data_IF_292765673863
#
_entry.id   IF_292765673863
#
_cell.length_a   1.000
_cell.length_b   1.000
_cell.length_c   1.000
_cell.angle_alpha   90.00
_cell.angle_beta   90.00
_cell.angle_gamma   90.00
#
_symmetry.space_group_name_H-M   'P 1'
#
loop_
_entity.id
_entity.type
_entity.pdbx_description
1 polymer ?
#
# COMPACT_ATOMS: atom_id res chain seq x y z
N UNK A 1 -23.48 -24.40 -10.32
CA UNK A 1 -22.72 -25.22 -11.59
C UNK A 1 -23.75 -25.20 -12.66
N UNK A 2 -23.19 -25.41 -13.56
CA UNK A 2 -24.34 -26.06 -15.09
C UNK A 2 -24.57 -27.39 -15.04
N UNK A 3 -25.61 -27.87 -15.59
CA UNK A 3 -26.13 -29.22 -15.84
C UNK A 3 -25.22 -29.58 -16.95
N UNK A 4 -25.36 -31.25 -17.51
CA UNK A 4 -24.58 -31.65 -18.45
C UNK A 4 -25.00 -31.34 -19.74
N UNK A 5 -25.62 -30.80 -19.82
CA UNK A 5 -26.58 -30.02 -21.01
C UNK A 5 -26.19 -28.99 -21.57
N UNK A 6 -25.27 -27.85 -20.38
CA UNK A 6 -25.43 -26.70 -20.91
C UNK A 6 -26.03 -25.33 -20.84
N UNK A 7 -27.40 -25.81 -20.21
CA UNK A 7 -28.85 -25.73 -20.36
C UNK A 7 -28.91 -24.57 -19.39
N UNK A 8 -28.37 -25.25 -17.92
CA UNK A 8 -29.27 -24.67 -16.59
C UNK A 8 -28.50 -24.62 -15.96
N UNK A 9 -28.25 -23.46 -15.03
CA UNK A 9 -27.73 -23.39 -13.53
C UNK A 9 -28.09 -24.42 -12.22
N UNK A 10 -27.64 -25.84 -11.80
CA UNK A 10 -27.69 -26.47 -10.87
C UNK A 10 -26.81 -26.15 -9.62
N UNK A 11 -27.72 -26.22 -8.46
CA UNK A 11 -27.43 -25.70 -7.10
C UNK A 11 -26.29 -26.45 -6.58
N UNK A 12 -24.99 -25.51 -6.48
CA UNK A 12 -23.70 -26.59 -5.97
C UNK A 12 -23.71 -27.26 -5.10
N UNK A 13 -24.62 -27.13 -3.89
CA UNK A 13 -24.60 -27.52 -2.43
C UNK A 13 -26.10 -27.84 -2.17
N UNK A 14 -26.20 -28.94 -2.19
CA UNK A 14 -27.95 -29.74 -2.61
C UNK A 14 -28.77 -29.33 -1.15
N UNK A 15 -27.78 -28.98 0.25
CA UNK A 15 -28.51 -28.90 0.97
C UNK A 15 -28.83 -27.12 1.51
N UNK A 16 -28.63 -26.38 -0.02
CA UNK A 16 -29.23 -25.15 -0.22
C UNK A 16 -30.75 -25.02 -1.00
N UNK A 17 -31.45 -24.15 -0.77
CA UNK A 17 -32.67 -23.80 -1.55
C UNK A 17 -32.27 -23.39 -2.78
N UNK A 18 -33.19 -24.15 -3.74
CA UNK A 18 -33.33 -23.35 -5.34
C UNK A 18 -33.59 -21.90 -4.96
N UNK A 19 -32.71 -21.62 -5.92
CA UNK A 19 -33.05 -20.10 -6.32
C UNK A 19 -34.04 -19.46 -7.12
N UNK A 20 -34.54 -18.39 -6.47
CA UNK A 20 -35.91 -18.01 -6.98
C UNK A 20 -35.27 -16.94 -7.81
N UNK A 21 -36.36 -16.15 -8.93
CA UNK A 21 -36.14 -15.00 -9.85
C UNK A 21 -35.43 -13.73 -9.42
N UNK A 22 -35.32 -13.87 -7.90
CA UNK A 22 -34.73 -12.37 -7.19
C UNK A 22 -33.07 -12.94 -7.32
N UNK A 23 -33.18 -13.97 -6.95
CA UNK A 23 -31.00 -14.27 -6.47
C UNK A 23 -30.34 -13.69 -7.14
N UNK A 24 -29.18 -13.32 -7.07
CA UNK A 24 -28.31 -13.45 -8.15
C UNK A 24 -27.57 -14.63 -7.50
N UNK A 25 -27.34 -15.41 -9.41
CA UNK A 25 -26.68 -16.53 -9.31
C UNK A 25 -25.04 -16.74 -9.54
N UNK A 26 -24.27 -17.66 -9.65
CA UNK A 26 -23.02 -17.47 -10.12
C UNK A 26 -22.47 -18.47 -10.28
N UNK A 27 -21.80 -19.34 -10.99
CA UNK A 27 -20.96 -20.85 -11.29
C UNK A 27 -19.23 -20.48 -10.86
N UNK A 28 -18.64 -19.58 -11.49
CA UNK A 28 -17.17 -19.76 -11.15
C UNK A 28 -16.71 -18.92 -9.52
N UNK A 29 -15.70 -19.11 -9.39
CA UNK A 29 -15.75 -18.32 -8.14
C UNK A 29 -14.62 -16.96 -8.42
N UNK A 30 -15.05 -15.42 -7.29
CA UNK A 30 -14.47 -14.77 -7.71
C UNK A 30 -12.88 -15.13 -7.57
N UNK A 31 -12.07 -14.03 -9.13
CA UNK A 31 -10.57 -14.22 -8.95
C UNK A 31 -10.04 -13.48 -7.72
N UNK A 32 -8.91 -13.60 -7.38
CA UNK A 32 -8.02 -12.58 -6.32
C UNK A 32 -7.72 -11.50 -7.12
N UNK A 33 -8.26 -10.43 -6.59
CA UNK A 33 -8.54 -8.75 -6.23
C UNK A 33 -7.48 -8.40 -6.26
N UNK A 34 -6.02 -8.75 -5.37
CA UNK A 34 -5.46 -8.12 -4.52
C UNK A 34 -4.22 -7.53 -5.49
N UNK A 35 -3.60 -8.35 -6.53
CA UNK A 35 -2.90 -8.06 -7.35
C UNK A 35 -3.50 -7.83 -8.69
N UNK A 36 -2.70 -7.08 -9.45
CA UNK A 36 -3.06 -6.81 -11.12
C UNK A 36 -2.73 -7.71 -11.84
N UNK A 37 -3.97 -8.21 -12.50
CA UNK A 37 -4.00 -9.33 -13.56
C UNK A 37 -4.74 -8.53 -15.23
N UNK A 38 -4.36 -8.53 -16.01
CA UNK A 38 -4.83 -8.03 -16.63
C UNK A 38 -5.44 -9.04 -17.36
N UNK A 39 -5.26 -10.14 -17.53
CA UNK A 39 -6.06 -11.34 -18.25
C UNK A 39 -7.47 -11.40 -17.52
N UNK A 40 -7.99 -11.10 -16.24
CA UNK A 40 -9.12 -10.82 -15.74
C UNK A 40 -9.44 -9.19 -15.62
N UNK A 41 -8.91 -8.42 -16.19
CA UNK A 41 -9.45 -7.23 -16.19
C UNK A 41 -9.19 -6.53 -14.73
N UNK A 42 -8.41 -7.02 -13.67
CA UNK A 42 -7.97 -7.02 -12.46
C UNK A 42 -7.31 -6.02 -12.39
N UNK A 43 -7.08 -4.43 -11.89
CA UNK A 43 -6.12 -3.74 -11.31
C UNK A 43 -5.51 -3.91 -10.21
N UNK A 44 -5.80 -4.95 -9.45
CA UNK A 44 -5.75 -4.88 -7.94
C UNK A 44 -5.59 -3.65 -7.27
N UNK A 45 -5.26 -3.96 -5.78
CA UNK A 45 -5.53 -3.00 -4.77
C UNK A 45 -4.51 -1.78 -4.90
N UNK A 46 -3.78 -1.88 -5.33
CA UNK A 46 -1.79 -0.79 -5.11
C UNK A 46 -2.93 0.40 -5.57
N UNK A 47 -2.43 1.18 -4.70
CA UNK A 47 -2.74 2.91 -4.90
C UNK A 47 -4.41 3.41 -4.25
N UNK A 48 -4.76 2.28 -3.69
CA UNK A 48 -5.89 2.88 -3.20
C UNK A 48 -6.11 3.29 -2.06
N UNK A 49 -6.89 3.99 -1.62
CA UNK A 49 -7.43 4.34 -0.09
C UNK A 49 -7.99 3.27 0.94
N UNK A 50 -7.74 3.56 2.17
CA UNK A 50 -7.81 2.52 3.18
C UNK A 50 -8.31 3.49 4.08
N UNK A 51 -9.20 2.65 5.18
CA UNK A 51 -9.53 3.20 6.35
C UNK A 51 -8.52 2.67 7.68
N UNK A 52 -8.06 3.48 7.85
CA UNK A 52 -7.00 3.13 8.92
C UNK A 52 -7.80 2.33 10.63
N UNK A 53 -8.82 3.10 10.49
CA UNK A 53 -9.51 2.26 12.09
C UNK A 53 -10.94 1.69 11.89
N UNK A 54 -11.21 1.27 10.27
CA UNK A 54 -11.92 -0.02 9.93
C UNK A 54 -11.56 -1.25 10.49
N UNK A 55 -12.02 -2.17 10.86
CA UNK A 55 -11.92 -3.48 10.44
C UNK A 55 -12.85 -4.56 8.79
N UNK A 56 -13.50 -3.47 8.83
CA UNK A 56 -14.23 -4.00 7.55
C UNK A 56 -13.48 -4.07 6.04
N UNK A 57 -14.01 -4.35 5.50
CA UNK A 57 -13.24 -4.37 3.84
C UNK A 57 -13.01 -3.27 3.03
N UNK A 58 -13.29 -1.96 3.98
CA UNK A 58 -12.75 -0.62 3.70
C UNK A 58 -11.38 -0.80 4.75
N UNK A 59 -11.20 -1.12 5.53
CA UNK A 59 -10.47 -1.30 6.73
C UNK A 59 -8.61 -1.46 5.76
N UNK A 60 -8.00 -1.28 5.81
CA UNK A 60 -6.37 -0.94 5.71
C UNK A 60 -5.92 -2.50 5.54
N UNK A 61 -6.31 -2.91 6.91
CA UNK A 61 -5.97 -4.86 7.00
C UNK A 61 -5.98 -5.75 5.73
N UNK A 62 -7.50 -5.01 5.23
CA UNK A 62 -8.40 -6.59 4.39
C UNK A 62 -8.14 -6.02 2.45
N UNK A 63 -8.41 -4.18 2.82
CA UNK A 63 -8.20 -3.20 1.61
C UNK A 63 -6.89 -3.57 1.15
N UNK A 64 -5.68 -3.70 1.96
CA UNK A 64 -4.59 -3.44 1.16
C UNK A 64 -3.85 -5.65 1.17
N UNK A 65 -4.73 -6.13 1.58
CA UNK A 65 -4.51 -7.79 1.78
C UNK A 65 -3.22 -7.90 2.42
N UNK A 66 -3.25 -7.56 3.64
CA UNK A 66 -1.96 -7.76 4.54
C UNK A 66 -0.94 -6.84 3.80
N UNK A 67 -0.49 -6.38 3.08
CA UNK A 67 0.88 -5.91 2.45
C UNK A 67 1.15 -4.23 2.88
N UNK A 68 -0.05 -3.61 4.05
CA UNK A 68 0.41 -2.46 4.66
C UNK A 68 0.04 -1.26 4.01
N UNK A 69 -0.06 -0.15 4.03
CA UNK A 69 -0.21 1.52 3.56
C UNK A 69 0.49 2.76 4.31
N UNK A 70 1.28 3.59 3.34
CA UNK A 70 1.47 4.99 3.69
C UNK A 70 0.40 5.74 3.62
N UNK A 71 1.14 6.46 4.76
CA UNK A 71 0.13 7.54 5.26
C UNK A 71 0.81 9.22 4.78
N UNK A 72 -0.04 10.12 4.46
CA UNK A 72 0.52 11.00 4.13
C UNK A 72 -0.69 12.51 4.34
N UNK A 73 -0.40 13.07 5.36
CA UNK A 73 -0.88 14.15 5.77
C UNK A 73 -0.96 15.45 4.69
N UNK A 74 -1.90 15.34 4.26
CA UNK A 74 -2.45 16.42 3.18
C UNK A 74 -3.71 17.62 3.87
N UNK A 75 -3.71 18.78 3.36
CA UNK A 75 -4.25 19.82 3.34
C UNK A 75 -5.82 19.38 2.79
N UNK A 76 -6.68 19.10 3.19
CA UNK A 76 -7.83 18.82 2.71
C UNK A 76 -9.07 20.18 2.92
N UNK A 77 -9.67 20.67 1.76
CA UNK A 77 -10.23 21.56 1.52
C UNK A 77 -12.04 21.66 1.57
N UNK A 78 -12.86 21.69 2.75
CA UNK A 78 -14.35 21.69 2.58
C UNK A 78 -14.91 22.71 2.88
N UNK A 79 -16.46 22.31 2.41
CA UNK A 79 -17.05 23.43 2.69
C UNK A 79 -18.34 23.37 3.58
N UNK A 80 -18.13 23.94 4.97
CA UNK A 80 -18.60 24.09 6.08
C UNK A 80 -18.93 25.14 6.52
N UNK A 81 -19.57 25.23 7.86
CA UNK A 81 -20.57 26.11 8.25
C UNK A 81 -21.43 26.89 7.32
N UNK A 82 -21.99 25.92 6.73
CA UNK A 82 -23.27 26.44 5.81
C UNK A 82 -24.46 26.90 6.08
N UNK A 83 -25.11 28.14 5.65
CA UNK A 83 -26.61 28.70 6.04
C UNK A 83 -26.99 28.39 4.66
N UNK A 84 -28.22 28.07 4.63
CA UNK A 84 -29.50 27.78 4.16
C UNK A 84 -29.97 29.22 4.18
N UNK A 85 -30.52 29.97 2.99
CA UNK A 85 -31.11 31.31 2.78
C UNK A 85 -32.47 31.17 2.28
N UNK A 86 -33.15 31.08 2.96
CA UNK A 86 -34.94 30.91 1.94
C UNK A 86 -35.45 31.74 0.82
N UNK A 87 -35.61 30.79 -0.08
CA UNK A 87 -35.59 30.94 -1.24
C UNK A 87 -34.38 32.16 -2.03
N UNK A 88 -33.52 31.14 -2.45
CA UNK A 88 -33.24 29.41 -2.30
C UNK A 88 -31.68 28.83 -3.01
N UNK A 89 -30.54 29.99 -2.08
CA UNK A 89 -29.30 29.49 -1.66
C UNK A 89 -28.65 29.25 -0.59
N UNK A 90 -27.81 28.36 -0.33
CA UNK A 90 -26.89 27.97 0.47
C UNK A 90 -25.76 28.62 0.21
N UNK A 91 -25.32 29.47 1.47
CA UNK A 91 -23.94 30.01 1.97
C UNK A 91 -22.99 29.60 2.23
N UNK A 92 -21.58 28.68 2.03
CA UNK A 92 -20.72 27.85 2.99
C UNK A 92 -19.22 28.85 3.20
N UNK A 93 -18.93 28.16 4.18
CA UNK A 93 -17.45 28.91 4.26
C UNK A 93 -16.46 28.11 3.69
N UNK A 94 -15.44 28.27 3.08
CA UNK A 94 -14.27 27.42 3.28
C UNK A 94 -13.28 27.15 4.16
N UNK A 95 -13.44 25.39 4.93
CA UNK A 95 -12.74 25.44 5.84
C UNK A 95 -11.31 24.46 4.95
N UNK A 96 -10.24 24.62 6.07
CA UNK A 96 -9.27 23.93 5.34
C UNK A 96 -8.80 22.99 6.68
N UNK A 97 -8.54 22.00 6.20
CA UNK A 97 -8.04 20.61 7.79
C UNK A 97 -6.59 20.54 6.90
N UNK A 98 -6.08 19.68 8.04
CA UNK A 98 -4.99 18.60 8.04
C UNK A 98 -5.43 17.30 8.06
N UNK A 99 -5.48 15.99 7.32
CA UNK A 99 -6.10 14.97 7.12
C UNK A 99 -4.74 13.88 6.88
N UNK A 100 -5.03 13.09 7.64
CA UNK A 100 -4.03 11.59 7.33
C UNK A 100 -4.60 10.95 6.36
N UNK A 101 -4.49 10.38 4.54
CA UNK A 101 -4.86 9.60 4.01
C UNK A 101 -4.15 8.07 3.84
N UNK A 102 -4.22 7.36 3.71
CA UNK A 102 -3.55 5.88 3.89
C UNK A 102 -4.32 5.61 2.67
N UNK A 103 -2.70 4.75 1.70
CA UNK A 103 -2.78 3.97 0.86
C UNK A 103 -2.53 2.88 0.32
N UNK A 104 -2.83 1.99 0.12
CA UNK A 104 -1.95 0.38 -0.09
C UNK A 104 -0.74 0.54 -0.70
N UNK A 105 -0.34 -0.15 -0.06
CA UNK A 105 1.23 -0.33 -1.05
C UNK A 105 1.24 -1.16 -2.23
N UNK A 106 2.19 -0.96 -2.92
CA UNK A 106 2.47 -2.09 -4.13
C UNK A 106 3.22 -3.89 -3.23
N UNK A 107 3.16 -4.14 -4.14
CA UNK A 107 4.28 -5.46 -4.17
C UNK A 107 5.54 -5.12 -3.78
N UNK A 108 6.17 -5.70 -3.37
CA UNK A 108 7.83 -5.37 -3.01
C UNK A 108 8.40 -5.02 -3.90
N UNK A 109 9.14 -4.32 -4.67
CA UNK A 109 10.24 -4.21 -5.89
C UNK A 109 10.67 -5.14 -6.30
N UNK A 110 11.74 -5.86 -5.48
CA UNK A 110 11.56 -7.69 -5.73
C UNK A 110 10.93 -7.96 -6.70
N UNK A 111 9.30 -8.04 -7.05
CA UNK A 111 8.71 -8.57 -7.15
C UNK A 111 7.78 -7.88 -8.87
N UNK A 112 8.67 -6.60 -8.91
CA UNK A 112 7.66 -5.80 -10.10
C UNK A 112 8.96 -6.25 -11.36
N UNK A 113 10.56 -6.59 -10.95
CA UNK A 113 11.18 -7.37 -12.39
C UNK A 113 10.43 -8.62 -12.90
N UNK A 114 9.42 -9.43 -12.19
CA UNK A 114 9.11 -10.69 -12.73
C UNK A 114 8.01 -10.68 -14.05
N UNK A 115 7.01 -9.09 -13.77
CA UNK A 115 6.19 -8.98 -14.78
C UNK A 115 6.74 -8.65 -16.11
N UNK A 116 8.12 -7.78 -16.42
CA UNK A 116 8.63 -7.46 -17.15
C UNK A 116 9.76 -8.44 -18.33
N UNK A 117 9.24 -9.76 -17.77
CA UNK A 117 10.37 -11.17 -18.51
C UNK A 117 9.21 -11.62 -19.64
N UNK A 118 7.60 -11.20 -19.05
CA UNK A 118 6.55 -12.58 -19.84
C UNK A 118 6.31 -11.46 -21.13
N UNK A 119 7.00 -10.26 -21.73
CA UNK A 119 6.53 -9.37 -22.73
C UNK A 119 7.89 -9.57 -23.49
N UNK A 120 8.29 -10.47 -24.37
CA UNK A 120 9.51 -11.06 -25.49
C UNK A 120 9.98 -9.25 -26.37
N UNK A 121 10.72 -8.94 -25.70
CA UNK A 121 11.81 -7.83 -26.73
C UNK A 121 12.58 -7.21 -25.71
N UNK A 122 14.35 -7.53 -25.78
CA UNK A 122 15.29 -7.35 -25.06
C UNK A 122 15.21 -5.58 -25.13
N UNK A 123 15.33 -4.84 -24.49
CA UNK A 123 16.23 -3.55 -24.69
C UNK A 123 16.91 -3.63 -23.08
N UNK A 124 18.20 -3.75 -23.51
CA UNK A 124 19.27 -3.42 -22.96
C UNK A 124 19.27 -2.07 -22.46
N UNK A 125 19.09 -1.89 -21.20
CA UNK A 125 19.17 -0.94 -20.20
C UNK A 125 21.08 -1.02 -19.76
N UNK A 126 22.07 -1.01 -20.31
CA UNK A 126 23.45 -1.02 -19.51
C UNK A 126 23.60 -0.65 -18.12
N UNK A 127 24.30 -1.36 -17.18
CA UNK A 127 24.38 -0.81 -16.61
C UNK A 127 25.81 -1.23 -16.05
N UNK A 128 26.77 -0.39 -16.39
CA UNK A 128 28.11 -0.18 -16.17
C UNK A 128 28.32 0.01 -14.63
N UNK A 129 28.85 -1.15 -14.35
CA UNK A 129 29.29 -1.26 -12.74
C UNK A 129 31.07 -0.87 -13.00
N UNK A 130 31.43 0.45 -12.58
CA UNK A 130 32.56 0.97 -12.08
C UNK A 130 32.62 0.64 -10.90
N UNK A 131 33.37 -0.69 -10.39
CA UNK A 131 34.37 -0.60 -9.30
C UNK A 131 35.73 0.28 -9.29
N UNK A 132 35.59 1.46 -9.00
CA UNK A 132 36.82 2.34 -7.96
C UNK A 132 37.35 1.94 -7.01
N UNK A 133 38.53 0.69 -6.58
CA UNK A 133 39.47 0.36 -5.93
C UNK A 133 40.24 1.89 -5.80
N UNK A 134 40.94 1.95 -4.39
CA UNK A 134 42.33 2.35 -4.33
C UNK A 134 42.69 2.29 -2.95
N UNK A 135 43.35 1.78 -3.38
CA UNK A 135 45.09 1.19 -2.22
C UNK A 135 45.00 2.46 -1.50
N UNK A 136 46.04 2.86 -0.41
CA UNK A 136 46.97 1.80 0.11
C UNK A 136 47.48 2.27 1.51
N UNK A 137 48.10 2.14 2.27
CA UNK A 137 49.04 2.64 3.38
C UNK A 137 48.85 2.20 4.80
N UNK A 138 49.46 1.49 5.27
CA UNK A 138 50.40 1.11 6.34
C UNK A 138 51.67 1.93 6.66
N UNK A 139 51.54 3.04 8.00
CA UNK A 139 52.91 3.17 8.38
C UNK A 139 52.66 3.46 10.28
N UNK A 140 53.44 2.84 10.65
CA UNK A 140 53.88 3.09 12.10
C UNK A 140 54.11 4.28 12.72
N UNK A 141 53.92 4.61 13.95
CA UNK A 141 54.80 5.20 14.82
C UNK A 141 55.16 6.68 15.44
N UNK A 142 55.28 6.68 16.57
CA UNK A 142 56.26 7.85 17.47
C UNK A 142 55.21 9.35 17.89
N UNK A 143 55.59 9.31 19.35
CA UNK A 143 54.94 10.03 20.41
C UNK A 143 55.22 11.80 20.15
N UNK A 144 54.58 13.28 20.48
CA UNK A 144 54.78 13.34 21.63
C UNK A 144 53.82 14.71 22.26
N UNK A 145 53.95 14.97 23.30
CA UNK A 145 52.57 15.39 24.35
C UNK A 145 52.56 16.65 24.05
N UNK A 146 51.37 17.77 24.90
CA UNK A 146 51.46 18.29 25.50
C UNK A 146 49.87 18.98 25.97
N UNK A 147 49.70 18.67 27.61
CA UNK A 147 49.13 19.45 28.55
C UNK A 147 47.77 19.93 28.08
N UNK A 148 46.55 19.68 29.01
CA UNK A 148 45.82 20.49 29.87
C UNK A 148 45.41 19.29 30.30
N UNK A 149 44.74 19.09 31.96
CA UNK A 149 44.52 20.30 33.32
C UNK A 149 43.74 19.34 33.90
N UNK A 150 44.08 19.71 34.93
CA UNK A 150 43.34 18.74 36.53
C UNK A 150 42.12 18.61 36.52
N UNK A 151 41.41 17.30 37.17
CA UNK A 151 40.25 17.44 37.96
C UNK A 151 41.12 18.16 38.91
N UNK A 152 40.03 17.76 40.08
CA UNK A 152 39.63 16.41 41.25
C UNK A 152 38.44 16.38 42.28
N UNK A 153 37.93 14.92 42.24
CA UNK A 153 37.94 14.38 42.86
C UNK A 153 36.24 14.71 43.74
N UNK A 154 35.51 13.64 44.41
CA UNK A 154 35.73 12.57 44.99
C UNK A 154 33.89 12.44 44.94
N UNK A 155 33.57 11.08 44.69
CA UNK A 155 33.03 10.07 45.70
C UNK A 155 31.59 10.41 46.44
N UNK A 156 30.67 10.29 47.00
CA UNK A 156 30.41 9.00 47.67
C UNK A 156 28.58 8.57 47.82
N UNK A 157 28.50 7.42 48.05
CA UNK A 157 26.82 6.80 47.98
C UNK A 157 26.21 7.26 49.14
N UNK A 158 24.80 7.63 48.78
CA UNK A 158 24.42 6.39 50.07
C UNK A 158 22.96 6.01 48.84
#
# INVERSE_FOLDING_TARGET
MINQEGTGLIVANKNHKRPTRSDLVYFEKSPDYCVKDEGIGSLGTTGRSCNKTSLGTDGCDIMCCGRGYDTKTVRKVDKCECKFHWCCFVVCKECRRWVDVHTCKGPPESELFRSQLNTNGARKYGSTSSSEKHREHSRSGVEENMYNGRSPKRNRLS
#
